data_IF_168585779281
#
_entry.id   IF_168585779281
#
_cell.length_a   1.000
_cell.length_b   1.000
_cell.length_c   1.000
_cell.angle_alpha   90.00
_cell.angle_beta   90.00
_cell.angle_gamma   90.00
#
_symmetry.space_group_name_H-M   'P 1'
#
loop_
_entity.id
_entity.type
_entity.pdbx_description
1 polymer ?
#
# COMPACT_ATOMS: atom_id res chain seq x y z
N UNK A 1 -6.45 -2.20 15.45
CA UNK A 1 -5.08 -2.78 15.66
C UNK A 1 -4.34 -1.64 15.77
N UNK A 2 -3.05 -1.38 16.18
CA UNK A 2 -2.14 -0.41 15.96
C UNK A 2 -1.61 0.33 14.90
N UNK A 3 -2.04 -0.78 14.01
CA UNK A 3 -1.53 -0.42 12.72
C UNK A 3 -2.14 -0.69 11.05
N UNK A 4 -3.99 0.20 11.66
CA UNK A 4 -5.08 -0.33 10.81
C UNK A 4 -4.57 0.30 9.72
N UNK A 5 -4.75 -0.68 8.43
CA UNK A 5 -5.04 0.40 7.20
C UNK A 5 -6.41 -0.30 6.34
N UNK A 6 -7.27 0.98 6.30
CA UNK A 6 -8.86 0.79 5.65
C UNK A 6 -8.37 1.29 3.72
N UNK A 7 -8.75 0.24 3.00
CA UNK A 7 -9.11 0.83 1.58
C UNK A 7 -10.64 0.56 1.30
N UNK A 8 -10.74 1.59 0.86
CA UNK A 8 -12.39 1.38 0.07
C UNK A 8 -12.70 1.56 -1.43
N UNK A 9 -13.81 1.01 -1.27
CA UNK A 9 -14.09 0.21 -2.71
C UNK A 9 -14.68 2.31 -3.33
N UNK A 10 -14.81 2.04 -4.37
CA UNK A 10 -15.40 3.68 -5.60
C UNK A 10 -15.77 2.73 -6.70
N UNK A 11 -17.10 3.54 -7.30
CA UNK A 11 -17.96 2.98 -8.07
C UNK A 11 -16.98 4.28 -9.13
N UNK A 12 -16.76 3.45 -10.09
CA UNK A 12 -16.05 4.19 -11.39
C UNK A 12 -17.44 5.45 -12.20
N UNK A 13 -16.85 6.26 -12.93
CA UNK A 13 -17.29 7.43 -13.46
C UNK A 13 -16.69 7.90 -14.37
N UNK A 14 -18.05 8.37 -15.41
CA UNK A 14 -17.78 8.98 -16.29
C UNK A 14 -17.24 10.73 -15.83
N UNK A 15 -16.79 11.21 -17.01
CA UNK A 15 -17.00 12.92 -17.09
C UNK A 15 -18.00 13.52 -16.77
N UNK A 16 -18.96 12.94 -16.72
CA UNK A 16 -20.15 13.26 -16.34
C UNK A 16 -20.82 12.57 -15.40
N UNK A 17 -19.88 12.05 -14.39
CA UNK A 17 -20.14 11.42 -13.02
C UNK A 17 -21.55 10.08 -12.99
N UNK A 18 -21.63 9.72 -14.68
CA UNK A 18 -22.48 8.79 -14.66
C UNK A 18 -21.43 7.26 -14.25
N UNK A 19 -22.34 6.63 -13.75
CA UNK A 19 -21.67 5.15 -13.10
C UNK A 19 -21.57 4.63 -14.58
N UNK A 20 -20.52 4.08 -14.57
CA UNK A 20 -19.78 2.99 -15.62
C UNK A 20 -19.95 1.61 -14.90
N UNK A 21 -19.56 0.51 -15.46
CA UNK A 21 -20.19 -0.20 -15.05
C UNK A 21 -19.13 -1.35 -14.23
N UNK A 22 -18.96 -1.69 -12.81
CA UNK A 22 -18.36 -2.22 -12.11
C UNK A 22 -17.79 -1.39 -11.22
N UNK A 23 -16.92 -1.70 -10.17
CA UNK A 23 -16.09 -0.83 -8.87
C UNK A 23 -14.62 -1.07 -9.24
N UNK A 24 -13.88 -0.15 -8.69
CA UNK A 24 -12.38 0.18 -8.52
C UNK A 24 -11.82 -1.17 -8.15
N UNK A 25 -12.67 -1.79 -6.86
CA UNK A 25 -11.96 -3.42 -6.68
C UNK A 25 -12.39 -4.40 -7.82
N UNK A 26 -13.43 -4.18 -8.58
CA UNK A 26 -13.52 -5.29 -9.23
C UNK A 26 -12.65 -5.16 -10.75
N UNK A 27 -12.27 -3.97 -11.12
CA UNK A 27 -11.13 -3.48 -11.91
C UNK A 27 -10.02 -3.62 -11.71
N UNK A 28 -9.17 -3.60 -10.36
CA UNK A 28 -7.77 -3.73 -9.59
C UNK A 28 -8.04 -5.69 -9.11
N UNK A 29 -9.40 -5.93 -9.63
CA UNK A 29 -9.03 -7.54 -8.32
C UNK A 29 -8.10 -6.82 -6.92
N UNK A 30 -8.84 -6.00 -6.30
CA UNK A 30 -8.35 -5.58 -5.28
C UNK A 30 -8.48 -6.58 -4.04
N UNK A 31 -7.65 -6.43 -2.98
CA UNK A 31 -7.86 -7.23 -1.82
C UNK A 31 -6.69 -7.52 -1.25
N UNK A 32 -6.36 -8.34 0.09
CA UNK A 32 -5.11 -8.46 0.65
C UNK A 32 -3.86 -9.40 0.36
N UNK A 33 -2.69 -9.45 0.32
CA UNK A 33 -1.45 -10.20 -0.18
C UNK A 33 -0.78 -9.34 -0.15
N UNK A 34 0.48 -9.88 0.57
CA UNK A 34 1.50 -9.53 0.06
C UNK A 34 2.77 -9.80 -1.07
N UNK A 35 2.42 -10.75 -1.42
CA UNK A 35 2.72 -10.67 -2.96
C UNK A 35 1.77 -11.30 -3.92
N UNK A 36 0.82 -10.61 -3.74
CA UNK A 36 -0.41 -10.40 -4.79
C UNK A 36 0.12 -8.73 -4.71
N UNK A 37 0.20 -8.26 -4.06
CA UNK A 37 0.49 -6.59 -4.22
C UNK A 37 1.48 -6.05 -5.08
N UNK A 38 2.61 -6.76 -4.08
CA UNK A 38 4.17 -6.87 -5.21
C UNK A 38 3.82 -7.33 -6.43
N UNK A 39 3.35 -8.04 -7.13
CA UNK A 39 3.34 -8.33 -8.27
C UNK A 39 1.74 -7.39 -9.45
N UNK A 40 1.39 -6.86 -8.38
CA UNK A 40 0.48 -6.44 -9.20
C UNK A 40 -0.75 -5.37 -8.02
N UNK A 41 -0.20 -4.45 -7.85
CA UNK A 41 -0.54 -3.07 -7.33
C UNK A 41 -2.03 -2.95 -7.39
N UNK A 42 -2.62 -3.44 -6.30
CA UNK A 42 -4.05 -3.22 -6.18
C UNK A 42 -4.68 -1.97 -5.26
N UNK A 43 -3.68 -1.02 -4.51
CA UNK A 43 -3.68 0.31 -3.52
C UNK A 43 -3.59 1.36 -4.74
N UNK A 44 -4.60 2.10 -4.16
CA UNK A 44 -4.83 3.35 -4.62
C UNK A 44 -4.74 4.82 -3.67
N UNK A 45 -4.35 5.48 -3.49
CA UNK A 45 -4.05 6.57 -2.48
C UNK A 45 -4.99 7.24 -2.07
N UNK A 46 -5.74 7.87 -2.75
CA UNK A 46 -7.19 8.03 -2.96
C UNK A 46 -8.09 7.01 -2.02
N UNK A 47 -7.94 6.29 -2.04
CA UNK A 47 -9.05 4.84 -1.23
C UNK A 47 -8.34 4.49 -0.26
N UNK A 48 -7.40 5.25 0.25
CA UNK A 48 -6.59 4.49 1.67
C UNK A 48 -6.82 5.17 2.82
N UNK A 49 -7.10 4.65 4.01
CA UNK A 49 -7.38 5.84 4.98
C UNK A 49 -6.23 4.94 5.79
N UNK A 50 -5.52 5.39 6.74
CA UNK A 50 -4.24 4.82 7.86
C UNK A 50 -3.84 4.97 9.01
N UNK A 51 -4.09 4.57 10.36
CA UNK A 51 -3.22 5.44 11.28
C UNK A 51 -1.84 5.87 11.26
N UNK A 52 -1.79 7.22 12.25
CA UNK A 52 -0.78 7.71 12.21
C UNK A 52 0.73 6.94 12.07
N UNK A 53 0.22 6.09 13.08
CA UNK A 53 1.47 5.38 13.69
C UNK A 53 2.31 4.71 12.55
N UNK A 54 1.34 3.95 11.85
CA UNK A 54 1.97 3.26 10.57
C UNK A 54 2.95 4.08 9.81
N UNK A 55 2.91 5.73 9.75
CA UNK A 55 4.31 6.65 9.17
C UNK A 55 5.44 6.14 10.58
N UNK A 56 5.39 5.82 11.48
CA UNK A 56 6.47 5.81 12.39
C UNK A 56 7.18 4.39 11.86
N UNK A 57 7.14 3.45 11.35
CA UNK A 57 7.30 2.17 10.64
C UNK A 57 7.66 2.84 9.35
N UNK A 58 6.92 3.38 8.51
CA UNK A 58 6.78 3.07 6.88
C UNK A 58 7.98 4.15 6.60
N UNK A 59 8.63 5.38 7.38
CA UNK A 59 9.65 6.44 7.10
C UNK A 59 10.75 6.02 7.66
N UNK A 60 11.67 7.05 6.84
CA UNK A 60 11.65 7.78 5.26
C UNK A 60 11.23 6.42 4.54
N UNK A 61 10.59 7.02 3.59
CA UNK A 61 10.14 6.40 2.43
C UNK A 61 11.11 6.26 1.88
N UNK A 62 11.85 4.82 1.15
CA UNK A 62 12.86 4.12 0.40
C UNK A 62 12.49 4.70 -1.05
N UNK A 63 13.52 4.88 -1.66
CA UNK A 63 13.78 5.64 -3.02
C UNK A 63 13.61 5.00 -4.30
N UNK A 64 13.54 3.63 -3.58
CA UNK A 64 13.47 2.66 -4.90
C UNK A 64 11.98 1.51 -4.86
N UNK A 65 11.25 2.54 -4.66
CA UNK A 65 9.70 2.00 -4.25
C UNK A 65 9.08 3.31 -5.56
N UNK A 66 7.78 2.52 -6.83
CA UNK A 66 7.45 3.05 -7.67
C UNK A 66 6.28 4.19 -7.00
N UNK A 67 5.48 3.97 -5.72
CA UNK A 67 4.41 5.53 -5.18
C UNK A 67 4.50 4.77 -4.02
N UNK A 68 4.04 5.66 -3.16
CA UNK A 68 3.89 5.73 -1.84
C UNK A 68 2.98 4.95 -0.68
N UNK A 69 1.85 4.90 -2.01
CA UNK A 69 0.88 3.67 -1.27
C UNK A 69 0.79 2.39 -1.68
N UNK A 70 1.42 2.03 -2.59
CA UNK A 70 1.64 0.69 -2.55
C UNK A 70 2.76 0.10 -1.37
N UNK A 71 3.91 1.22 -0.87
CA UNK A 71 4.95 0.95 0.02
C UNK A 71 4.01 1.00 1.71
N UNK A 72 2.93 1.88 1.97
CA UNK A 72 2.09 1.71 2.87
C UNK A 72 1.42 0.70 2.79
N UNK A 73 0.59 0.19 1.83
CA UNK A 73 0.12 -1.11 1.60
C UNK A 73 0.69 -2.19 2.06
N UNK A 74 2.10 -2.44 1.55
CA UNK A 74 2.96 -3.58 2.07
C UNK A 74 3.46 -3.68 3.23
N UNK A 75 3.75 -2.37 4.04
CA UNK A 75 4.20 -2.17 5.17
C UNK A 75 2.84 -2.20 6.03
N UNK A 76 1.85 -2.44 5.97
CA UNK A 76 0.55 -2.19 6.38
C UNK A 76 0.30 -4.05 6.62
N UNK A 77 0.35 -4.52 5.55
CA UNK A 77 0.60 -6.26 5.52
C UNK A 77 1.15 -6.98 5.85
N UNK A 78 2.13 -6.28 6.27
CA UNK A 78 3.31 -7.10 6.55
C UNK A 78 3.38 -7.14 8.36
N UNK A 79 2.88 -5.76 9.00
CA UNK A 79 2.40 -5.81 10.47
C UNK A 79 1.39 -6.30 10.84
N UNK A 80 0.28 -6.63 10.14
CA UNK A 80 -1.10 -6.62 10.27
C UNK A 80 -1.99 -6.88 8.86
N UNK A 81 -3.39 -7.30 9.58
CA UNK A 81 -4.55 -7.25 8.38
C UNK A 81 -4.65 -6.08 7.96
N UNK A 82 -4.88 -5.76 6.47
CA UNK A 82 -5.37 -5.06 5.89
C UNK A 82 -7.00 -5.08 5.51
N UNK A 83 -7.88 -3.80 6.14
CA UNK A 83 -9.21 -4.32 5.09
C UNK A 83 -9.71 -3.73 4.34
N UNK A 84 -10.46 -4.26 3.29
CA UNK A 84 -11.17 -3.72 1.80
C UNK A 84 -12.55 -4.00 2.49
N UNK A 85 -13.16 -2.33 2.37
CA UNK A 85 -14.43 -2.29 2.54
C UNK A 85 -15.69 -1.87 1.19
N UNK A 86 -15.74 -3.08 0.86
CA UNK A 86 -16.68 -3.18 -0.50
C UNK A 86 -17.83 -2.25 -0.34
N UNK A 87 -18.04 -1.04 0.90
CA UNK A 87 -19.03 -0.20 -0.01
C UNK A 87 -18.64 0.88 -0.65
N UNK A 88 -18.65 1.22 -1.97
CA UNK A 88 -18.89 2.22 -2.97
C UNK A 88 -18.96 3.49 -2.43
N UNK A 89 -18.39 4.13 -1.29
CA UNK A 89 -18.54 5.04 -0.96
C UNK A 89 -18.12 6.61 -1.63
N UNK A 90 -17.63 5.99 -2.80
CA UNK A 90 -16.92 7.14 -3.60
C UNK A 90 -16.84 7.45 -4.79
N UNK A 91 -16.90 8.17 -5.82
CA UNK A 91 -17.17 7.88 -7.07
C UNK A 91 -15.59 8.19 -7.68
N UNK A 92 -14.88 7.45 -8.02
CA UNK A 92 -13.98 7.18 -8.93
C UNK A 92 -14.29 7.88 -10.76
N UNK A 93 -13.50 9.00 -10.95
CA UNK A 93 -13.59 9.71 -12.31
C UNK A 93 -12.84 8.74 -13.15
N UNK A 94 -12.63 8.37 -14.46
CA UNK A 94 -11.75 7.92 -15.04
C UNK A 94 -12.15 8.96 -16.20
N UNK A 95 -11.42 9.95 -16.45
CA UNK A 95 -11.37 10.24 -17.85
C UNK A 95 -10.13 9.98 -18.75
N UNK A 96 -10.56 9.93 -20.03
CA UNK A 96 -9.63 9.59 -21.12
C UNK A 96 -8.18 10.03 -20.73
N UNK A 97 -7.84 11.05 -20.31
CA UNK A 97 -6.40 11.66 -19.66
C UNK A 97 -6.26 11.69 -18.70
N UNK A 98 -5.99 10.39 -17.68
CA UNK A 98 -5.53 10.16 -17.02
C UNK A 98 -4.01 10.19 -17.30
N UNK A 99 -3.28 10.86 -16.31
CA UNK A 99 -1.82 11.37 -16.05
C UNK A 99 -1.24 9.60 -15.67
N UNK A 100 -1.52 8.72 -15.66
CA UNK A 100 -1.49 6.92 -15.20
C UNK A 100 -0.60 6.88 -16.31
N UNK A 101 0.51 6.55 -16.70
CA UNK A 101 1.39 6.33 -18.15
C UNK A 101 0.71 4.72 -18.09
N UNK A 102 0.08 4.14 -19.07
CA UNK A 102 0.18 2.89 -19.29
C UNK A 102 0.99 1.78 -19.39
N UNK A 103 1.83 2.02 -19.66
CA UNK A 103 3.25 1.23 -20.24
C UNK A 103 4.39 1.40 -19.76
N UNK A 104 4.84 0.90 -18.32
CA UNK A 104 6.20 1.24 -17.72
C UNK A 104 6.81 -0.51 -18.45
N UNK A 105 8.50 0.30 -19.22
CA UNK A 105 8.87 -1.02 -19.80
C UNK A 105 9.21 -2.10 -18.33
N UNK A 106 9.27 -3.43 -19.18
CA UNK A 106 9.51 -4.33 -18.19
C UNK A 106 10.57 -4.63 -17.45
N UNK A 107 11.89 -3.76 -17.94
CA UNK A 107 13.03 -3.31 -16.92
C UNK A 107 12.12 -2.79 -15.43
N UNK A 108 11.71 -1.55 -15.91
CA UNK A 108 11.35 -0.94 -14.79
C UNK A 108 10.19 -1.17 -13.90
N UNK A 109 9.48 -2.24 -14.66
CA UNK A 109 8.94 -2.81 -13.59
C UNK A 109 8.98 -3.73 -12.24
N UNK A 110 10.42 -4.41 -13.11
CA UNK A 110 11.46 -5.33 -12.55
C UNK A 110 11.78 -4.60 -11.08
N UNK A 111 12.78 -3.76 -11.64
CA UNK A 111 13.12 -2.23 -10.70
C UNK A 111 12.45 -2.44 -9.83
N UNK A 112 11.15 -1.88 -9.69
CA UNK A 112 10.46 -1.31 -8.92
C UNK A 112 9.98 -2.79 -7.63
N UNK A 113 9.21 -3.86 -8.55
CA UNK A 113 9.59 -4.96 -7.36
C UNK A 113 10.70 -5.29 -6.76
N UNK A 114 11.95 -5.23 -7.45
CA UNK A 114 12.96 -5.66 -6.44
C UNK A 114 12.89 -4.66 -5.19
N UNK A 115 13.22 -3.63 -5.58
CA UNK A 115 13.07 -2.44 -4.75
C UNK A 115 12.13 -2.19 -3.62
N UNK A 116 10.88 -3.04 -4.19
CA UNK A 116 9.95 -3.21 -3.16
C UNK A 116 10.29 -4.33 -1.99
N UNK A 117 10.68 -5.39 -2.62
CA UNK A 117 10.90 -6.43 -1.84
C UNK A 117 12.67 -5.65 -0.94
N UNK A 118 13.31 -5.48 -1.31
CA UNK A 118 14.33 -5.28 -0.57
C UNK A 118 14.42 -4.16 0.53
N UNK A 119 13.30 -2.89 -0.04
CA UNK A 119 13.06 -2.17 1.10
C UNK A 119 12.17 -2.85 2.08
N UNK A 120 11.22 -3.80 1.73
CA UNK A 120 10.25 -4.54 2.99
C UNK A 120 11.34 -5.23 3.58
N UNK A 121 12.10 -6.21 3.20
CA UNK A 121 13.03 -7.04 3.99
C UNK A 121 14.18 -5.87 4.93
N UNK A 122 14.52 -5.15 4.42
CA UNK A 122 15.44 -4.08 4.91
C UNK A 122 14.35 -3.09 6.44
N UNK A 123 13.57 -2.95 6.25
CA UNK A 123 12.25 -2.38 7.41
C UNK A 123 12.30 -3.28 8.43
N UNK A 124 11.79 -4.52 7.91
CA UNK A 124 11.75 -6.02 8.76
C UNK A 124 13.40 -6.42 9.72
N UNK A 125 14.11 -6.10 9.03
CA UNK A 125 16.12 -6.11 9.52
C UNK A 125 16.08 -5.67 10.88
N UNK A 126 15.48 -3.70 10.16
CA UNK A 126 16.27 -2.91 11.06
C UNK A 126 14.84 -2.70 12.76
N UNK A 127 13.55 -3.13 12.40
CA UNK A 127 12.15 -3.31 13.35
C UNK A 127 12.85 -4.05 14.52
N UNK A 128 13.29 -5.46 13.72
CA UNK A 128 13.94 -6.51 14.78
C UNK A 128 15.04 -6.33 15.28
N UNK A 129 16.09 -5.01 15.13
CA UNK A 129 16.92 -4.75 15.84
C UNK A 129 16.75 -3.89 16.40
N UNK A 130 15.45 -3.09 16.50
CA UNK A 130 15.05 -2.27 17.63
C UNK A 130 14.40 -2.80 18.85
N UNK A 131 13.79 -3.83 18.15
CA UNK A 131 13.05 -4.37 19.43
C UNK A 131 13.75 -5.12 20.43
N UNK A 132 14.73 -5.64 19.76
CA UNK A 132 16.11 -6.32 20.35
C UNK A 132 16.99 -5.33 21.49
N UNK A 133 17.41 -4.07 21.14
CA UNK A 133 17.87 -2.97 21.52
C UNK A 133 16.88 -2.61 22.88
N UNK A 134 15.92 -2.24 22.52
CA UNK A 134 15.08 -2.00 23.72
C UNK A 134 14.65 -3.13 25.02
N UNK A 135 14.77 -4.26 24.59
CA UNK A 135 15.11 -5.74 25.51
C UNK A 135 15.72 -5.66 26.30
N UNK A 136 17.12 -5.45 25.51
CA UNK A 136 18.60 -5.39 26.24
C UNK A 136 18.72 -4.21 27.19
N UNK A 137 18.22 -3.44 26.98
CA UNK A 137 18.21 -1.75 28.04
C UNK A 137 16.99 -2.32 29.25
N UNK A 138 16.53 -3.12 28.85
CA UNK A 138 15.22 -3.23 30.20
C UNK A 138 16.11 -4.48 31.10
N UNK A 139 16.55 -5.18 31.18
CA UNK A 139 17.34 -6.26 31.83
C UNK A 139 18.36 -5.51 32.83
N UNK A 140 18.93 -4.58 32.80
CA UNK A 140 19.94 -3.46 33.47
C UNK A 140 19.34 -2.82 34.69
N UNK A 141 18.29 -3.01 34.90
CA UNK A 141 17.63 -2.17 36.44
C UNK A 141 16.81 -3.67 36.87
N UNK A 142 17.98 -4.24 37.50
CA UNK A 142 17.65 -5.40 38.71
C UNK A 142 19.30 -4.86 39.55
#
# INVERSE_FOLDING_TARGET
>A
MPYDLLVLDSNIVDGDLKPTLGSLFELLSAGPGLIKNILRNTYVGCHMAFRRQLLDIAMPFPRAIPMHDVWLGLVSESLGPVTFEPGATMLFRRSGENYTQSRYSMIQRLTWRIGLMTSLVQLRLSARFRERSDHATTGKAT
#
